data_IF_981451957713
#
_entry.id   IF_981451957713
#
_cell.length_a   1.000
_cell.length_b   1.000
_cell.length_c   1.000
_cell.angle_alpha   90.00
_cell.angle_beta   90.00
_cell.angle_gamma   90.00
#
_symmetry.space_group_name_H-M   'P 1'
#
loop_
_entity.id
_entity.type
_entity.pdbx_description
1 polymer ?
#
# COMPACT_ATOMS: atom_id res chain seq x y z
N UNK A 1 -17.83 -13.24 -14.79
CA UNK A 1 -17.22 -12.75 -14.27
C UNK A 1 -15.98 -14.41 -13.69
N UNK A 2 -14.60 -14.34 -14.63
CA UNK A 2 -14.16 -15.48 -14.40
C UNK A 2 -12.99 -15.66 -12.76
N UNK A 3 -13.16 -16.68 -12.21
CA UNK A 3 -12.58 -16.59 -11.12
C UNK A 3 -11.18 -16.28 -11.29
N UNK A 4 -10.70 -15.58 -10.08
CA UNK A 4 -8.99 -15.27 -10.53
C UNK A 4 -8.44 -16.60 -10.16
N UNK A 5 -7.96 -16.99 -11.15
CA UNK A 5 -7.06 -18.47 -11.22
C UNK A 5 -6.04 -18.20 -10.07
N UNK A 6 -5.61 -19.06 -9.11
CA UNK A 6 -4.97 -19.03 -7.86
C UNK A 6 -3.71 -19.22 -9.00
N UNK A 7 -2.64 -18.45 -8.62
CA UNK A 7 -1.68 -18.35 -9.12
C UNK A 7 -0.85 -19.12 -9.10
N UNK A 8 0.05 -19.84 -10.01
CA UNK A 8 0.75 -20.75 -9.68
C UNK A 8 1.81 -20.72 -9.04
N UNK A 9 2.54 -21.56 -8.00
CA UNK A 9 3.11 -21.60 -7.16
C UNK A 9 4.59 -20.89 -7.72
N UNK A 10 5.93 -20.38 -6.86
CA UNK A 10 6.88 -20.07 -6.78
C UNK A 10 7.53 -21.05 -7.77
N UNK A 11 8.47 -20.95 -8.45
CA UNK A 11 9.69 -21.81 -9.27
C UNK A 11 10.44 -21.34 -8.21
N UNK A 12 11.15 -22.48 -7.10
CA UNK A 12 11.63 -22.26 -6.35
C UNK A 12 12.82 -22.42 -6.58
N UNK A 13 13.94 -21.58 -6.92
CA UNK A 13 15.42 -21.46 -7.46
C UNK A 13 16.27 -21.58 -5.84
N UNK A 14 15.64 -20.51 -5.07
CA UNK A 14 16.28 -20.36 -3.73
C UNK A 14 14.67 -19.64 -2.72
N UNK A 15 14.99 -20.38 -1.37
CA UNK A 15 13.79 -20.07 -0.76
C UNK A 15 13.51 -18.45 -0.48
N UNK A 16 14.20 -17.39 -0.74
CA UNK A 16 14.42 -15.97 -1.10
C UNK A 16 13.06 -15.44 -2.21
N UNK A 17 13.13 -16.37 -2.98
CA UNK A 17 12.04 -16.32 -4.18
C UNK A 17 11.17 -16.07 -3.42
N UNK A 18 10.12 -16.57 -2.39
CA UNK A 18 9.34 -16.82 -2.21
C UNK A 18 8.93 -15.74 -1.11
N UNK A 19 9.56 -14.87 -0.76
CA UNK A 19 9.42 -13.25 -0.23
C UNK A 19 9.41 -12.34 -1.03
N UNK A 20 10.55 -12.65 -2.33
CA UNK A 20 10.37 -11.41 -3.15
C UNK A 20 9.48 -11.79 -4.26
N UNK A 21 8.65 -12.89 -4.48
CA UNK A 21 7.39 -13.36 -5.29
C UNK A 21 6.19 -12.49 -3.99
N UNK A 22 6.29 -12.53 -2.89
CA UNK A 22 4.93 -12.41 -2.28
C UNK A 22 5.51 -10.81 -2.22
N UNK A 23 6.65 -9.92 -2.51
CA UNK A 23 6.59 -8.36 -2.51
C UNK A 23 6.46 -8.03 -4.50
N UNK A 24 6.14 -8.88 -4.77
CA UNK A 24 5.36 -7.99 -6.09
C UNK A 24 4.13 -7.82 -6.35
N UNK A 25 3.49 -6.84 -7.06
CA UNK A 25 2.24 -6.62 -7.49
C UNK A 25 2.00 -5.73 -9.16
N UNK A 26 1.12 -5.53 -9.20
CA UNK A 26 0.87 -5.06 -10.90
C UNK A 26 0.88 -4.21 -11.04
N UNK A 27 0.61 -3.05 -10.13
CA UNK A 27 0.19 -1.61 -10.33
C UNK A 27 0.19 -1.16 -8.89
N UNK A 28 0.45 0.06 -8.83
CA UNK A 28 0.48 0.64 -7.58
C UNK A 28 -0.47 2.21 -8.09
N UNK A 29 -2.11 2.55 -7.17
CA UNK A 29 -2.75 3.50 -7.41
C UNK A 29 -3.02 4.55 -6.12
N UNK A 30 -2.55 5.83 -6.72
CA UNK A 30 -2.27 6.95 -5.87
C UNK A 30 -4.20 6.91 -4.42
N UNK A 31 -4.04 6.96 -3.53
CA UNK A 31 -5.41 7.17 -2.71
C UNK A 31 -5.09 7.99 -1.73
N UNK A 32 -6.23 7.78 -0.82
CA UNK A 32 -5.71 8.72 0.50
C UNK A 32 -7.24 7.84 1.27
N UNK A 33 -7.31 8.27 2.75
CA UNK A 33 -8.49 8.15 3.17
C UNK A 33 -9.24 8.84 3.84
N UNK A 34 -10.55 8.49 3.29
CA UNK A 34 -11.79 9.54 3.53
C UNK A 34 -12.53 9.57 5.08
N UNK A 35 -11.76 9.61 6.28
CA UNK A 35 -12.18 9.44 7.46
C UNK A 35 -11.64 10.48 8.55
N UNK A 36 -12.79 10.84 9.11
CA UNK A 36 -12.15 12.25 9.76
C UNK A 36 -11.41 11.89 11.16
N UNK A 37 -10.07 12.06 10.86
CA UNK A 37 -8.54 11.42 11.49
C UNK A 37 -7.86 13.20 11.37
N UNK A 38 -8.34 14.38 11.65
CA UNK A 38 -8.38 15.72 12.23
C UNK A 38 -6.93 15.72 11.65
N UNK A 39 -6.02 16.11 11.94
CA UNK A 39 -5.03 17.20 11.61
C UNK A 39 -3.53 16.00 10.42
N UNK A 40 -4.30 15.23 10.93
CA UNK A 40 -3.72 13.91 10.06
C UNK A 40 -4.53 13.30 8.63
N UNK A 41 -5.74 14.00 8.82
CA UNK A 41 -6.31 13.78 7.22
C UNK A 41 -5.63 13.89 6.01
N UNK A 42 -5.41 13.44 5.25
CA UNK A 42 -5.30 13.48 4.02
C UNK A 42 -3.64 12.76 3.60
N UNK A 43 -3.37 11.88 4.22
CA UNK A 43 -2.21 11.04 4.16
C UNK A 43 -2.38 10.51 2.84
N UNK A 44 -1.01 10.66 2.04
CA UNK A 44 -0.89 10.15 0.88
C UNK A 44 -0.42 8.72 0.32
N UNK A 45 -0.86 7.86 0.04
CA UNK A 45 -1.13 6.10 0.14
C UNK A 45 -0.55 5.78 -1.26
N UNK A 46 0.43 4.99 -1.45
CA UNK A 46 0.55 4.00 -2.34
C UNK A 46 -0.48 3.19 -2.24
N UNK A 47 -1.48 2.75 -2.98
CA UNK A 47 -1.88 1.47 -2.61
C UNK A 47 -1.96 0.27 -3.94
N UNK A 48 -1.36 -0.54 -3.42
CA UNK A 48 -0.73 -1.65 -4.45
C UNK A 48 -1.88 -3.11 -4.36
N UNK A 49 -1.90 -3.29 -6.12
CA UNK A 49 -3.03 -3.91 -6.38
C UNK A 49 -2.58 -4.72 -6.89
N UNK A 50 -2.44 -6.76 -6.50
CA UNK A 50 -2.22 -7.66 -6.98
C UNK A 50 -3.42 -8.60 -7.11
N UNK A 51 -2.97 -9.51 -8.23
CA UNK A 51 -4.45 -10.30 -8.71
C UNK A 51 -5.65 -9.76 -8.62
N UNK A 52 -5.57 -8.11 -9.49
CA UNK A 52 -6.62 -7.70 -9.37
C UNK A 52 -7.30 -7.16 -8.00
N UNK A 53 -7.25 -7.39 -7.23
CA UNK A 53 -7.12 -6.78 -5.60
C UNK A 53 -6.06 -6.60 -4.68
N UNK A 54 -7.19 -5.69 -3.95
CA UNK A 54 -5.82 -4.92 -2.93
C UNK A 54 -5.20 -5.17 -2.27
N UNK A 55 -3.96 -5.21 -2.55
CA UNK A 55 -2.71 -6.33 -1.18
C UNK A 55 -2.61 -5.50 -0.17
N UNK A 56 -2.12 -4.41 -0.10
CA UNK A 56 -1.71 -3.58 1.15
C UNK A 56 -1.70 -2.01 0.50
N UNK A 57 -1.41 -1.53 1.33
CA UNK A 57 -0.93 0.30 1.32
C UNK A 57 0.37 0.23 2.00
N UNK A 58 0.88 1.60 1.44
CA UNK A 58 2.33 2.06 2.00
C UNK A 58 2.18 3.63 1.81
N UNK A 59 2.67 4.54 2.67
CA UNK A 59 2.87 5.99 2.63
C UNK A 59 3.87 6.32 1.33
N UNK A 60 3.14 7.23 0.71
CA UNK A 60 3.38 7.84 -0.73
C UNK A 60 5.05 8.21 -0.47
N UNK A 61 5.13 8.86 0.90
CA UNK A 61 6.35 9.62 1.20
C UNK A 61 6.65 10.73 -0.11
N UNK A 62 6.45 11.34 -1.00
CA UNK A 62 6.88 12.61 -1.78
C UNK A 62 6.07 14.02 -1.62
N UNK A 63 5.75 14.05 -0.57
CA UNK A 63 5.26 15.44 -0.61
C UNK A 63 6.55 16.32 -0.48
N UNK A 64 6.02 17.42 -1.18
CA UNK A 64 7.00 18.66 -1.63
C UNK A 64 7.64 19.11 -0.28
N UNK A 65 9.25 19.68 0.01
CA UNK A 65 9.78 20.33 1.05
C UNK A 65 9.37 21.72 0.85
N UNK A 66 8.24 21.94 1.72
CA UNK A 66 8.17 23.48 1.60
C UNK A 66 9.21 24.75 1.81
N UNK A 67 10.19 24.27 2.83
CA UNK A 67 11.23 24.87 3.80
C UNK A 67 12.03 23.83 4.20
N UNK A 68 13.54 24.56 3.44
CA UNK A 68 13.99 23.93 3.71
C UNK A 68 15.10 23.90 5.26
N UNK A 69 14.60 24.97 6.31
CA UNK A 69 15.17 24.94 7.77
C UNK A 69 14.13 24.15 8.64
N UNK A 70 13.10 23.52 7.96
CA UNK A 70 12.13 22.40 9.08
C UNK A 70 11.66 21.43 8.10
N UNK A 71 11.89 19.96 9.36
CA UNK A 71 11.39 19.18 8.36
C UNK A 71 10.10 18.66 7.74
N UNK A 72 10.01 18.10 6.64
CA UNK A 72 9.50 18.00 5.66
C UNK A 72 8.07 17.26 6.97
N UNK A 73 7.15 16.94 5.89
CA UNK A 73 5.43 16.01 5.93
C UNK A 73 5.94 14.55 5.95
N UNK A 74 6.91 14.18 5.36
CA UNK A 74 7.21 12.67 4.67
C UNK A 74 7.23 12.00 6.21
N UNK A 75 7.23 10.87 5.99
CA UNK A 75 5.74 9.95 5.15
C UNK A 75 4.35 10.44 5.69
N UNK A 76 4.37 11.15 7.05
CA UNK A 76 2.74 10.99 7.60
C UNK A 76 2.26 9.88 7.94
N UNK A 77 1.07 9.03 7.56
CA UNK A 77 0.58 7.67 7.68
C UNK A 77 0.20 7.58 9.13
N UNK A 78 -0.76 6.55 9.77
CA UNK A 78 -0.99 6.19 10.85
C UNK A 78 -0.96 4.48 11.02
N UNK A 79 -1.23 3.80 12.51
CA UNK A 79 -1.75 2.72 11.72
C UNK A 79 -2.28 2.21 11.66
N UNK A 80 -3.89 2.66 11.48
CA UNK A 80 -5.03 2.61 11.23
C UNK A 80 -5.15 2.60 9.58
N UNK A 81 -4.16 3.51 8.64
CA UNK A 81 -3.93 3.75 7.60
C UNK A 81 -3.38 2.65 6.93
N UNK A 82 -2.42 1.81 7.53
CA UNK A 82 -1.69 0.75 7.53
C UNK A 82 -2.25 -0.43 7.08
N UNK A 83 -3.25 -0.51 8.06
CA UNK A 83 -4.08 -1.81 7.59
C UNK A 83 -5.72 -1.28 7.03
N UNK A 84 -5.76 -0.49 6.00
CA UNK A 84 -7.20 0.13 5.49
C UNK A 84 -7.63 -0.52 4.50
N UNK A 85 -6.59 -2.02 4.14
CA UNK A 85 -6.47 -2.41 3.02
C UNK A 85 -7.50 -3.75 3.77
N UNK A 86 -7.00 -3.74 4.31
CA UNK A 86 -7.99 -4.96 4.92
C UNK A 86 -9.55 -4.93 4.98
N UNK A 87 -9.97 -3.77 5.16
CA UNK A 87 -10.92 -3.19 6.14
C UNK A 87 -12.01 -3.16 4.65
N UNK A 88 -11.35 -3.30 2.96
CA UNK A 88 -11.92 -3.45 2.32
C UNK A 88 -12.38 -4.95 1.95
N UNK A 89 -12.13 -5.96 3.04
CA UNK A 89 -12.56 -7.54 2.83
C UNK A 89 -13.19 -8.09 3.65
N UNK A 90 -13.24 -7.19 4.98
CA UNK A 90 -13.90 -8.01 6.69
C UNK A 90 -15.47 -8.10 6.36
N UNK A 91 -15.37 -9.50 7.12
CA UNK A 91 -17.14 -9.71 6.59
C UNK A 91 -18.50 -9.15 6.57
#
# INVERSE_FOLDING_TARGET
EAPSARPAPPVYGDWRDVYRERWRWDKIVKSTHFVNCWYQAHCCWNVYVKDGLVWREEQAANYPQTNPDVPDFNPRGCQKGGCFSERMYDP
#
